data_IF_852422977668
#
_entry.id   IF_852422977668
#
_cell.length_a   1.000
_cell.length_b   1.000
_cell.length_c   1.000
_cell.angle_alpha   90.00
_cell.angle_beta   90.00
_cell.angle_gamma   90.00
#
_symmetry.space_group_name_H-M   'P 1'
#
loop_
_entity.id
_entity.type
_entity.pdbx_description
1 polymer ?
#
# COMPACT_ATOMS: atom_id res chain seq x y z
N UNK A 1 -21.54 -9.84 9.46
CA UNK A 1 -23.00 -8.97 8.59
C UNK A 1 -22.93 -10.15 7.68
N UNK A 2 -23.70 -11.16 6.86
CA UNK A 2 -23.86 -12.05 5.93
C UNK A 2 -25.62 -11.85 5.59
N UNK A 3 -25.69 -12.54 4.29
CA UNK A 3 -26.90 -12.81 3.54
C UNK A 3 -27.42 -13.68 4.65
N UNK A 4 -28.48 -13.72 4.99
CA UNK A 4 -29.62 -15.20 5.26
C UNK A 4 -30.26 -14.89 4.69
N UNK A 5 -31.11 -13.85 3.74
CA UNK A 5 -32.10 -14.72 3.28
C UNK A 5 -31.95 -13.86 1.71
N UNK A 6 -32.50 -14.55 0.68
CA UNK A 6 -32.13 -14.35 -1.27
C UNK A 6 -32.59 -12.79 -0.99
N UNK A 7 -32.31 -12.42 -1.99
CA UNK A 7 -33.00 -10.98 -2.42
C UNK A 7 -33.09 -10.66 -3.59
N UNK A 8 -33.61 -11.49 -4.20
CA UNK A 8 -34.52 -12.06 -5.59
C UNK A 8 -35.10 -10.71 -5.90
N UNK A 9 -36.05 -9.90 -4.90
CA UNK A 9 -36.99 -9.37 -5.43
C UNK A 9 -36.39 -7.84 -5.05
N UNK A 10 -35.27 -7.62 -5.17
CA UNK A 10 -34.84 -5.90 -4.67
C UNK A 10 -33.74 -5.73 -5.73
N UNK A 11 -34.12 -4.58 -5.96
CA UNK A 11 -33.46 -4.34 -7.13
C UNK A 11 -31.98 -3.84 -6.56
N UNK A 12 -32.03 -3.00 -5.40
CA UNK A 12 -30.64 -2.47 -4.58
C UNK A 12 -30.89 -2.71 -2.95
N UNK A 13 -29.61 -2.65 -2.26
CA UNK A 13 -29.72 -3.25 -0.91
C UNK A 13 -28.79 -1.70 -0.41
N UNK A 14 -29.62 -1.34 0.92
CA UNK A 14 -29.18 -0.16 1.51
C UNK A 14 -28.18 -0.30 2.94
N UNK A 15 -27.22 -0.02 2.93
CA UNK A 15 -26.06 0.25 4.10
C UNK A 15 -26.13 1.77 4.67
N UNK A 16 -26.73 1.96 6.16
CA UNK A 16 -27.06 2.45 6.99
C UNK A 16 -26.00 2.42 8.02
N UNK A 17 -25.53 3.71 8.38
CA UNK A 17 -23.99 3.84 9.71
C UNK A 17 -24.54 5.50 10.16
N UNK A 18 -24.83 5.19 11.50
CA UNK A 18 -25.70 6.27 12.54
C UNK A 18 -24.64 6.21 14.13
N UNK A 19 -24.31 7.52 13.72
CA UNK A 19 -23.25 7.42 14.70
C UNK A 19 -24.07 8.99 15.73
N UNK A 20 -24.38 8.47 16.64
CA UNK A 20 -24.33 9.31 17.86
C UNK A 20 -23.91 9.72 18.70
N UNK A 21 -23.50 10.87 18.26
CA UNK A 21 -22.41 11.69 20.08
C UNK A 21 -22.56 13.14 20.45
N UNK A 22 -21.97 13.43 21.61
CA UNK A 22 -21.78 14.79 21.64
C UNK A 22 -20.86 15.24 21.02
N UNK A 23 -20.58 16.88 20.88
CA UNK A 23 -20.11 17.53 19.88
C UNK A 23 -19.52 18.13 21.28
N UNK A 24 -18.42 18.46 20.58
CA UNK A 24 -17.45 19.65 21.76
C UNK A 24 -18.44 20.93 22.09
N UNK A 25 -18.78 21.20 21.47
CA UNK A 25 -19.96 22.40 21.85
C UNK A 25 -21.44 21.97 22.88
N UNK A 26 -21.44 20.27 23.14
CA UNK A 26 -22.46 19.75 23.98
C UNK A 26 -23.56 19.36 23.22
N UNK A 27 -23.70 19.41 22.15
CA UNK A 27 -24.74 19.96 21.27
C UNK A 27 -25.33 17.61 21.24
N UNK A 28 -26.02 17.26 21.11
CA UNK A 28 -26.55 15.78 20.68
C UNK A 28 -26.80 15.68 19.20
N UNK A 29 -25.29 15.23 18.63
CA UNK A 29 -25.96 15.14 16.90
C UNK A 29 -25.83 13.69 16.85
N UNK A 30 -26.74 13.48 15.69
CA UNK A 30 -26.30 11.99 14.50
C UNK A 30 -25.78 12.32 13.31
N UNK A 31 -24.86 11.66 13.03
CA UNK A 31 -24.15 11.48 11.74
C UNK A 31 -24.70 10.48 11.50
N UNK A 32 -25.25 10.93 9.75
CA UNK A 32 -25.49 9.60 9.62
C UNK A 32 -25.31 8.84 7.77
N UNK A 33 -24.49 8.21 7.66
CA UNK A 33 -24.29 8.05 6.38
C UNK A 33 -25.05 6.49 5.54
N UNK A 34 -25.43 6.95 4.53
CA UNK A 34 -25.74 5.62 3.43
C UNK A 34 -26.05 6.03 2.42
N UNK A 35 -25.50 4.13 1.85
CA UNK A 35 -24.72 3.82 0.58
C UNK A 35 -26.01 2.92 0.40
N UNK A 36 -25.92 2.80 -1.22
CA UNK A 36 -27.15 1.90 -1.98
C UNK A 36 -26.14 1.43 -2.90
N UNK A 37 -26.18 -0.19 -2.99
CA UNK A 37 -25.80 -0.85 -3.86
C UNK A 37 -26.70 -1.77 -4.81
N UNK A 38 -26.28 -1.77 -6.07
CA UNK A 38 -27.28 -2.68 -6.89
C UNK A 38 -27.28 -4.48 -6.36
N UNK A 39 -28.22 -5.21 -6.56
CA UNK A 39 -28.32 -6.13 -6.46
C UNK A 39 -28.15 -6.82 -8.10
N UNK A 40 -27.81 -7.88 -7.95
CA UNK A 40 -27.11 -8.64 -9.15
C UNK A 40 -26.80 -9.89 -8.94
N UNK A 41 -26.77 -10.71 -9.81
CA UNK A 41 -27.68 -11.86 -9.98
C UNK A 41 -26.30 -12.87 -10.61
N UNK A 42 -25.63 -12.16 -11.24
CA UNK A 42 -24.60 -13.26 -12.14
C UNK A 42 -23.20 -12.95 -11.60
N UNK A 43 -22.29 -14.06 -11.44
CA UNK A 43 -20.89 -13.87 -11.20
C UNK A 43 -20.22 -12.83 -12.35
N UNK A 44 -20.37 -12.60 -13.33
CA UNK A 44 -19.26 -11.41 -14.45
C UNK A 44 -19.87 -10.24 -13.13
N UNK A 45 -20.93 -9.45 -13.07
CA UNK A 45 -21.67 -8.70 -12.47
C UNK A 45 -21.02 -8.31 -11.17
N UNK A 46 -20.67 -9.16 -10.40
CA UNK A 46 -20.11 -9.30 -8.92
C UNK A 46 -18.59 -9.61 -9.21
N UNK A 47 -17.91 -9.98 -9.80
CA UNK A 47 -16.49 -9.40 -10.00
C UNK A 47 -16.20 -8.02 -11.01
N UNK A 48 -17.25 -7.68 -11.49
CA UNK A 48 -17.26 -6.17 -12.41
C UNK A 48 -17.05 -5.12 -10.99
N UNK A 49 -18.05 -5.36 -10.20
CA UNK A 49 -18.43 -4.74 -9.27
C UNK A 49 -17.28 -4.77 -7.53
N UNK A 50 -16.05 -5.06 -7.97
CA UNK A 50 -15.32 -5.92 -6.50
C UNK A 50 -14.57 -4.64 -6.71
N UNK A 51 -14.27 -4.11 -5.18
CA UNK A 51 -13.12 -3.64 -5.06
C UNK A 51 -11.95 -3.84 -4.03
N UNK A 52 -10.67 -3.72 -5.13
CA UNK A 52 -9.77 -5.03 -4.53
C UNK A 52 -9.49 -4.34 -3.49
N UNK A 53 -9.26 -3.32 -2.66
CA UNK A 53 -8.11 -2.25 -1.52
C UNK A 53 -9.58 -2.94 -0.36
N UNK A 54 -10.64 -2.73 -0.69
CA UNK A 54 -12.04 -2.70 0.15
C UNK A 54 -11.27 -4.53 0.92
N UNK A 55 -11.68 -5.07 0.00
CA UNK A 55 -11.42 -6.62 -0.03
C UNK A 55 -10.00 -6.93 0.69
N UNK A 56 -9.02 -6.27 -0.03
CA UNK A 56 -8.09 -6.72 1.15
C UNK A 56 -8.00 -6.04 2.44
N UNK A 57 -8.07 -4.75 2.82
CA UNK A 57 -8.58 -4.20 3.94
C UNK A 57 -9.21 -4.99 4.68
N UNK A 58 -10.40 -5.92 4.21
CA UNK A 58 -10.97 -6.46 4.90
C UNK A 58 -11.00 -7.76 5.50
N UNK A 59 -9.31 -8.33 4.44
CA UNK A 59 -8.67 -9.60 4.41
C UNK A 59 -8.00 -9.42 5.75
N UNK A 60 -7.22 -8.21 5.79
CA UNK A 60 -6.13 -7.73 6.74
C UNK A 60 -6.59 -7.62 8.24
N UNK A 61 -8.22 -7.40 8.23
CA UNK A 61 -8.51 -7.19 9.74
C UNK A 61 -8.80 -8.94 10.13
N UNK A 62 -9.28 -9.28 9.37
CA UNK A 62 -9.53 -11.05 9.17
C UNK A 62 -8.60 -11.58 9.64
N UNK A 63 -7.21 -11.71 8.98
CA UNK A 63 -6.09 -12.16 9.22
C UNK A 63 -5.91 -11.50 10.36
N UNK A 64 -5.54 -10.25 11.50
CA UNK A 64 -5.41 -10.06 12.81
C UNK A 64 -6.08 -10.75 13.77
N UNK A 65 -7.19 -10.94 13.34
CA UNK A 65 -8.07 -11.96 14.49
C UNK A 65 -7.84 -13.04 14.43
N UNK A 66 -8.03 -13.65 13.00
CA UNK A 66 -7.51 -15.15 12.98
C UNK A 66 -5.78 -15.38 13.46
N UNK A 67 -4.85 -14.64 13.11
CA UNK A 67 -3.85 -14.71 13.99
C UNK A 67 -3.85 -15.36 15.28
N UNK A 68 -4.38 -13.92 16.18
CA UNK A 68 -5.34 -14.11 17.85
C UNK A 68 -5.47 -15.45 18.43
N UNK A 69 -6.90 -15.40 17.66
CA UNK A 69 -7.13 -16.67 17.97
C UNK A 69 -6.62 -17.78 17.51
N UNK A 70 -6.06 -18.54 16.52
CA UNK A 70 -5.63 -19.66 15.75
C UNK A 70 -4.35 -19.62 16.10
N UNK A 71 -3.83 -19.30 14.86
CA UNK A 71 -1.99 -19.08 14.13
C UNK A 71 -1.87 -18.02 13.20
N UNK A 72 -0.80 -17.53 13.59
CA UNK A 72 -0.33 -17.04 12.31
C UNK A 72 0.17 -17.58 10.74
N UNK A 73 -0.21 -19.01 11.26
CA UNK A 73 -0.17 -19.71 9.80
C UNK A 73 -1.16 -19.52 9.20
N UNK A 74 -2.55 -20.49 10.30
CA UNK A 74 -3.74 -20.09 9.60
C UNK A 74 -3.98 -19.02 8.83
N UNK A 75 -3.80 -17.71 9.43
CA UNK A 75 -4.20 -16.33 9.12
C UNK A 75 -3.47 -16.05 7.48
N UNK A 76 -1.91 -16.74 7.46
CA UNK A 76 -1.34 -15.96 6.70
C UNK A 76 -2.26 -17.78 5.12
N UNK A 77 -2.33 -18.37 5.10
CA UNK A 77 -2.93 -19.70 4.65
C UNK A 77 -4.69 -19.31 3.98
N UNK A 78 -5.07 -18.54 5.27
CA UNK A 78 -6.31 -17.93 5.01
C UNK A 78 -6.56 -17.35 3.44
N UNK A 79 -5.25 -16.36 3.95
CA UNK A 79 -5.14 -15.21 2.72
C UNK A 79 -4.53 -15.48 1.58
N UNK A 80 -4.03 -16.26 1.26
CA UNK A 80 -3.55 -17.11 0.15
C UNK A 80 -4.54 -17.67 -0.37
N UNK A 81 -5.45 -18.57 0.40
CA UNK A 81 -6.23 -18.86 -0.49
C UNK A 81 -7.48 -18.38 -0.40
N UNK A 82 -8.08 -16.90 0.00
CA UNK A 82 -8.93 -16.28 -0.57
C UNK A 82 -8.19 -15.73 -2.18
N UNK A 83 -6.95 -15.66 -2.80
CA UNK A 83 -6.73 -15.17 -3.66
C UNK A 83 -6.82 -16.46 -4.72
N UNK A 84 -6.09 -17.73 -4.10
CA UNK A 84 -6.49 -18.59 -4.92
C UNK A 84 -8.21 -19.01 -5.53
N UNK A 85 -9.07 -19.41 -4.16
CA UNK A 85 -10.68 -19.39 -4.29
C UNK A 85 -11.36 -18.35 -4.92
N UNK A 86 -10.79 -17.12 -5.26
CA UNK A 86 -11.62 -15.68 -5.91
C UNK A 86 -11.00 -15.81 -7.68
N UNK A 87 -9.82 -16.21 -7.79
CA UNK A 87 -9.33 -16.67 -9.13
C UNK A 87 -10.06 -17.81 -9.53
N UNK A 88 -9.83 -19.04 -9.20
CA UNK A 88 -10.84 -20.15 -9.31
C UNK A 88 -12.10 -19.63 -9.45
N UNK A 89 -13.00 -19.35 -8.57
CA UNK A 89 -14.09 -19.05 -9.35
C UNK A 89 -14.52 -18.19 -10.39
N UNK A 90 -13.60 -17.38 -10.70
CA UNK A 90 -12.97 -16.39 -11.96
C UNK A 90 -12.66 -17.42 -13.06
N UNK A 91 -12.07 -18.16 -13.00
CA UNK A 91 -11.60 -19.21 -14.08
C UNK A 91 -12.88 -20.47 -14.77
N UNK A 92 -13.53 -20.87 -13.22
CA UNK A 92 -14.49 -21.95 -13.47
C UNK A 92 -15.68 -21.24 -13.81
N UNK A 93 -16.37 -19.70 -13.23
CA UNK A 93 -17.76 -19.78 -13.37
C UNK A 93 -17.65 -18.21 -14.31
N UNK A 94 -17.05 -17.63 -14.87
CA UNK A 94 -17.04 -16.41 -16.05
C UNK A 94 -16.23 -16.61 -16.78
N UNK A 95 -15.16 -17.29 -16.71
CA UNK A 95 -14.54 -17.53 -18.65
C UNK A 95 -14.92 -18.52 -19.12
N UNK A 96 -15.62 -18.48 -20.44
CA UNK A 96 -16.32 -18.62 -21.50
C UNK A 96 -15.47 -19.75 -22.47
N UNK A 97 -13.83 -19.37 -22.09
CA UNK A 97 -12.49 -19.97 -23.30
C UNK A 97 -11.74 -20.06 -22.28
N UNK A 98 -11.16 -21.35 -21.72
CA UNK A 98 -9.90 -21.66 -21.13
C UNK A 98 -8.95 -21.36 -21.85
N UNK A 99 -7.80 -20.62 -21.16
CA UNK A 99 -6.77 -20.08 -21.84
C UNK A 99 -5.31 -20.60 -21.07
N UNK A 100 -4.41 -21.16 -21.45
CA UNK A 100 -3.03 -21.20 -20.59
C UNK A 100 -3.16 -19.85 -19.71
N UNK A 101 -2.10 -19.76 -18.27
CA UNK A 101 -2.17 -18.83 -17.66
C UNK A 101 -3.04 -18.48 -16.64
N UNK A 102 -2.39 -17.90 -15.49
CA UNK A 102 -3.43 -17.02 -14.25
C UNK A 102 -4.22 -15.83 -15.25
N UNK A 103 -5.30 -16.03 -14.97
CA UNK A 103 -6.13 -15.00 -15.85
C UNK A 103 -6.86 -14.12 -14.43
N UNK A 104 -7.10 -13.33 -14.67
CA UNK A 104 -7.73 -12.27 -12.95
C UNK A 104 -8.47 -11.03 -13.78
N UNK A 105 -9.87 -10.88 -13.07
CA UNK A 105 -10.76 -9.79 -14.07
C UNK A 105 -9.74 -8.46 -13.73
N UNK A 106 -10.34 -7.48 -14.18
CA UNK A 106 -9.27 -6.15 -14.15
C UNK A 106 -9.54 -5.67 -13.15
N UNK A 107 -10.71 -5.67 -11.90
CA UNK A 107 -11.24 -5.38 -10.64
C UNK A 107 -9.90 -6.16 -9.72
N UNK A 108 -9.20 -7.17 -9.97
CA UNK A 108 -8.84 -8.47 -8.95
C UNK A 108 -7.65 -8.54 -9.85
N UNK A 109 -7.00 -7.77 -10.58
CA UNK A 109 -5.56 -7.49 -11.00
C UNK A 109 -4.32 -7.56 -10.47
N UNK A 110 -4.71 -6.52 -9.24
CA UNK A 110 -3.86 -6.15 -8.04
C UNK A 110 -3.70 -7.18 -6.96
N UNK A 111 -4.87 -7.89 -6.73
CA UNK A 111 -5.11 -8.79 -5.64
C UNK A 111 -4.35 -9.96 -5.13
N UNK A 112 -3.48 -10.70 -6.15
CA UNK A 112 -2.39 -11.63 -5.79
C UNK A 112 -1.03 -10.69 -5.04
N UNK A 113 -1.09 -9.29 -5.84
CA UNK A 113 -0.14 -8.42 -5.71
C UNK A 113 0.00 -7.56 -3.55
N UNK A 114 -1.37 -7.74 -3.83
CA UNK A 114 -1.78 -7.12 -2.44
C UNK A 114 -1.75 -8.39 -1.25
N UNK A 115 -1.83 -9.42 -1.48
CA UNK A 115 -2.16 -10.88 -0.76
C UNK A 115 -0.41 -11.08 -0.19
N UNK A 116 -0.15 -10.77 -1.09
CA UNK A 116 1.56 -10.97 -0.97
C UNK A 116 2.48 -10.03 -0.52
N UNK A 117 2.06 -8.60 -0.44
CA UNK A 117 1.99 -7.62 0.43
C UNK A 117 2.02 -8.06 1.64
N UNK A 118 0.43 -8.16 1.95
CA UNK A 118 -0.44 -8.71 3.37
C UNK A 118 0.92 -9.95 3.94
N UNK A 119 1.26 -10.88 3.25
CA UNK A 119 2.21 -11.80 4.04
C UNK A 119 3.77 -11.50 4.58
N UNK A 120 3.93 -10.36 3.67
CA UNK A 120 5.46 -10.08 3.97
C UNK A 120 5.38 -8.41 5.04
N UNK A 121 4.38 -8.51 5.32
CA UNK A 121 3.82 -7.13 5.85
C UNK A 121 4.59 -7.26 7.42
N UNK A 122 5.12 -6.62 8.48
CA UNK A 122 5.60 -6.85 9.59
C UNK A 122 4.01 -7.56 10.60
N UNK A 123 2.88 -7.56 10.94
CA UNK A 123 1.73 -7.73 11.48
C UNK A 123 2.16 -9.66 10.90
N UNK A 124 2.12 -10.16 9.85
CA UNK A 124 2.53 -11.46 9.34
C UNK A 124 3.61 -12.25 8.66
N UNK A 125 4.51 -11.66 9.10
CA UNK A 125 5.99 -11.41 8.20
C UNK A 125 6.24 -13.36 9.44
N UNK A 126 6.73 -13.93 8.47
CA UNK A 126 7.35 -15.02 9.09
C UNK A 126 9.15 -15.24 8.29
N UNK A 127 9.91 -15.67 9.31
CA UNK A 127 11.13 -15.72 9.25
C UNK A 127 12.33 -14.56 9.37
N UNK A 128 11.56 -13.26 8.96
CA UNK A 128 12.47 -11.83 9.53
C UNK A 128 12.38 -11.84 11.18
N UNK A 129 12.79 -11.93 12.13
CA UNK A 129 12.98 -11.21 13.36
C UNK A 129 12.31 -9.64 13.69
N UNK A 130 11.16 -10.04 14.29
CA UNK A 130 10.38 -9.15 13.98
C UNK A 130 9.96 -8.82 16.08
N UNK A 131 10.14 -7.75 16.07
CA UNK A 131 9.70 -7.51 18.16
C UNK A 131 8.24 -7.56 18.61
N UNK A 132 7.96 -8.25 18.77
CA UNK A 132 6.57 -8.67 19.35
C UNK A 132 6.00 -6.94 19.67
N UNK A 133 6.00 -6.21 19.71
CA UNK A 133 5.23 -4.79 20.08
C UNK A 133 5.21 -4.02 18.80
N UNK A 134 6.60 -4.70 17.81
CA UNK A 134 6.36 -3.74 16.48
C UNK A 134 5.17 -4.52 15.46
N UNK A 135 4.96 -5.79 15.93
CA UNK A 135 4.20 -6.93 15.45
C UNK A 135 3.00 -6.53 15.82
N UNK A 136 2.49 -6.19 17.25
CA UNK A 136 1.18 -5.72 17.28
C UNK A 136 0.88 -4.58 17.56
N UNK A 137 1.91 -3.52 17.13
CA UNK A 137 1.49 -2.25 16.45
C UNK A 137 1.26 -2.57 15.31
N UNK A 138 1.66 -3.36 14.49
CA UNK A 138 1.11 -3.28 13.14
C UNK A 138 0.08 -4.08 12.64
N UNK A 139 -0.52 -5.18 13.86
CA UNK A 139 -1.69 -5.58 13.75
C UNK A 139 -3.06 -4.43 14.48
N UNK A 140 -2.89 -3.75 15.33
CA UNK A 140 -3.45 -2.40 15.79
C UNK A 140 -3.88 -1.18 13.92
N UNK A 141 -2.55 -1.25 13.88
CA UNK A 141 -2.45 -0.25 12.84
C UNK A 141 -3.34 -1.20 11.53
N UNK A 142 -3.57 -1.86 10.99
CA UNK A 142 -4.25 -3.31 10.17
C UNK A 142 -5.78 -3.16 10.72
N UNK A 143 -6.08 -3.27 12.30
CA UNK A 143 -7.31 -3.01 12.38
C UNK A 143 -8.17 -1.95 12.44
N UNK A 144 -7.37 -0.39 13.07
CA UNK A 144 -8.02 0.68 12.90
C UNK A 144 -8.17 1.43 12.08
N UNK A 145 -6.79 1.78 11.52
CA UNK A 145 -6.42 3.09 10.31
C UNK A 145 -7.58 2.87 9.07
N UNK A 146 -8.02 3.84 9.16
CA UNK A 146 -8.79 4.46 7.50
C UNK A 146 -8.29 3.62 6.14
N UNK A 147 -8.92 2.90 5.49
CA UNK A 147 -8.81 1.96 4.09
C UNK A 147 -7.28 2.73 3.54
N UNK A 148 -7.25 4.47 3.22
CA UNK A 148 -6.73 4.39 2.75
C UNK A 148 -4.81 4.48 3.40
N UNK A 149 -4.77 4.65 4.45
CA UNK A 149 -3.46 4.67 5.27
C UNK A 149 -3.31 3.22 5.49
N UNK A 150 -4.29 2.13 5.35
CA UNK A 150 -3.82 0.71 5.73
C UNK A 150 -3.10 0.13 4.19
N UNK A 151 -4.03 0.76 3.13
CA UNK A 151 -3.25 0.81 1.99
C UNK A 151 -1.60 0.87 1.35
N UNK A 152 -1.51 2.27 2.01
CA UNK A 152 -0.10 2.46 1.66
C UNK A 152 1.41 1.56 3.11
N UNK A 153 0.57 0.96 4.12
CA UNK A 153 1.50 -0.09 4.62
C UNK A 153 1.38 -1.18 4.22
N UNK A 154 0.23 -1.71 3.39
CA UNK A 154 0.45 -2.96 2.62
C UNK A 154 1.42 -2.72 1.45
N UNK A 155 0.99 -1.91 0.82
CA UNK A 155 1.91 -1.22 -0.94
C UNK A 155 2.16 -0.31 -0.60
N UNK A 156 3.45 0.25 -0.37
CA UNK A 156 4.10 1.74 -0.10
C UNK A 156 4.10 1.95 -1.39
N UNK A 157 3.75 3.45 -1.97
CA UNK A 157 4.21 4.30 -2.97
C UNK A 157 5.59 5.03 -2.99
N UNK A 158 6.56 4.65 -4.07
CA UNK A 158 7.22 4.77 -4.50
C UNK A 158 7.40 5.52 -5.57
N UNK A 159 8.60 6.58 -5.82
CA UNK A 159 8.45 7.93 -6.47
C UNK A 159 10.00 8.06 -7.01
N UNK A 160 10.06 8.33 -8.43
CA UNK A 160 11.57 8.87 -8.56
C UNK A 160 11.67 10.17 -8.31
N UNK A 161 12.40 11.21 -8.22
CA UNK A 161 12.54 12.23 -7.54
C UNK A 161 13.69 13.03 -7.59
N UNK A 162 14.66 12.18 -8.21
CA UNK A 162 15.75 13.39 -8.87
C UNK A 162 15.83 13.73 -10.27
N UNK A 163 14.23 13.72 -10.61
CA UNK A 163 13.97 14.32 -12.15
C UNK A 163 12.36 14.69 -11.83
N UNK A 164 12.28 15.28 -10.41
CA UNK A 164 10.86 16.24 -10.21
C UNK A 164 10.49 17.44 -11.57
N UNK A 165 9.15 17.46 -12.27
CA UNK A 165 8.94 18.05 -13.09
C UNK A 165 7.72 18.86 -12.81
N UNK A 166 7.22 19.85 -13.17
CA UNK A 166 5.77 21.11 -13.50
C UNK A 166 5.14 20.80 -14.36
N UNK A 167 5.26 19.35 -15.08
CA UNK A 167 4.56 19.21 -15.87
C UNK A 167 3.36 18.05 -15.53
N UNK A 168 1.95 17.95 -15.46
CA UNK A 168 1.13 17.96 -14.59
C UNK A 168 1.08 17.92 -13.44
N UNK A 169 2.16 19.06 -12.86
CA UNK A 169 1.88 19.37 -11.40
C UNK A 169 0.28 19.62 -11.07
N UNK A 170 0.07 19.73 -9.78
CA UNK A 170 -0.85 19.64 -9.00
C UNK A 170 -1.05 21.87 -8.68
N UNK A 171 -2.18 22.44 -9.18
CA UNK A 171 -1.88 23.96 -8.26
C UNK A 171 -2.85 23.78 -7.44
N UNK A 172 -1.87 24.10 -5.98
CA UNK A 172 -2.61 24.11 -4.95
C UNK A 172 -2.34 25.12 -4.11
N UNK A 173 -3.37 26.62 -3.89
CA UNK A 173 -2.80 27.82 -2.93
C UNK A 173 -1.61 28.16 -3.95
N UNK A 174 -1.22 28.50 -4.62
CA UNK A 174 -0.53 29.54 -5.94
C UNK A 174 0.60 28.73 -5.79
N UNK A 175 0.88 27.22 -5.07
CA UNK A 175 2.21 26.64 -6.22
C UNK A 175 1.85 25.47 -6.31
N UNK A 176 2.96 25.20 -7.06
CA UNK A 176 2.88 23.71 -8.30
C UNK A 176 3.63 22.43 -7.31
N UNK A 177 2.40 21.58 -7.56
CA UNK A 177 2.86 19.99 -6.96
C UNK A 177 3.01 18.84 -7.37
N UNK A 178 4.60 18.84 -7.45
CA UNK A 178 4.51 17.70 -8.79
C UNK A 178 4.33 16.55 -8.22
N UNK A 179 3.71 15.83 -9.47
CA UNK A 179 3.06 14.11 -9.53
C UNK A 179 3.85 13.39 -10.28
N UNK A 180 4.83 12.75 -9.93
CA UNK A 180 5.73 11.68 -10.19
C UNK A 180 5.14 10.57 -10.17
N UNK A 181 5.45 9.59 -11.53
CA UNK A 181 4.58 8.45 -11.43
C UNK A 181 4.94 7.21 -10.43
N UNK A 182 4.00 6.61 -9.72
CA UNK A 182 4.37 5.16 -8.98
C UNK A 182 5.28 4.40 -9.61
N UNK A 183 6.28 3.68 -9.09
CA UNK A 183 6.67 3.23 -9.19
C UNK A 183 6.85 1.60 -9.13
N UNK A 184 6.99 0.49 -9.70
CA UNK A 184 7.03 -0.62 -8.82
C UNK A 184 8.08 -0.91 -7.54
N UNK A 185 7.09 -1.97 -7.10
CA UNK A 185 8.14 -2.15 -5.73
C UNK A 185 9.09 -3.51 -5.73
N UNK A 186 9.87 -3.17 -6.48
CA UNK A 186 11.54 -3.99 -6.66
C UNK A 186 12.45 -2.79 -6.47
N UNK A 187 13.57 -4.05 -6.38
CA UNK A 187 14.93 -3.57 -6.58
C UNK A 187 14.90 -2.85 -7.82
N UNK A 188 14.78 -3.31 -9.08
CA UNK A 188 15.03 -3.32 -10.50
C UNK A 188 14.73 -1.86 -10.59
N UNK A 189 13.56 -1.02 -10.00
CA UNK A 189 13.68 0.22 -10.47
C UNK A 189 14.35 1.05 -9.33
N UNK A 190 15.18 0.58 -8.39
CA UNK A 190 16.11 1.21 -7.28
C UNK A 190 17.66 1.44 -8.45
N UNK A 191 17.68 2.53 -9.58
CA UNK A 191 18.64 2.87 -10.01
C UNK A 191 19.78 3.26 -8.97
N UNK A 192 20.85 2.94 -9.30
CA UNK A 192 22.32 3.66 -8.06
C UNK A 192 22.56 4.95 -8.48
N UNK A 193 21.90 5.60 -9.65
CA UNK A 193 21.87 7.07 -10.00
C UNK A 193 20.99 7.85 -9.34
N UNK A 194 19.79 7.49 -8.61
CA UNK A 194 18.47 8.18 -9.04
C UNK A 194 18.06 8.51 -7.17
N UNK A 195 17.30 9.29 -6.93
CA UNK A 195 16.95 9.46 -5.77
C UNK A 195 15.60 9.03 -5.66
N UNK A 196 14.71 8.19 -4.63
CA UNK A 196 13.94 7.50 -4.65
C UNK A 196 13.24 7.89 -3.44
N UNK A 197 12.09 8.57 -3.47
CA UNK A 197 11.15 8.68 -1.88
C UNK A 197 9.58 7.76 -2.15
N UNK A 198 9.99 6.53 -1.36
CA UNK A 198 9.13 5.40 -0.41
C UNK A 198 7.72 6.30 0.54
N UNK A 199 6.57 6.11 0.21
CA UNK A 199 5.73 6.75 1.26
C UNK A 199 5.25 5.17 2.11
N UNK A 200 5.42 4.92 3.17
CA UNK A 200 4.97 4.25 3.82
C UNK A 200 4.36 4.18 4.70
N UNK A 201 3.23 5.66 4.53
CA UNK A 201 2.03 5.80 5.33
C UNK A 201 3.08 6.76 6.83
N UNK A 202 3.17 5.46 7.68
CA UNK A 202 3.63 6.17 8.85
C UNK A 202 5.09 6.95 8.81
N UNK A 203 5.74 6.90 8.09
CA UNK A 203 7.48 7.17 7.65
C UNK A 203 6.91 6.95 6.07
N UNK A 204 8.13 8.50 5.52
CA UNK A 204 8.45 8.26 4.11
C UNK A 204 10.52 8.43 4.31
N UNK A 205 10.69 7.64 3.14
CA UNK A 205 12.29 7.35 2.80
C UNK A 205 12.31 8.34 1.94
N UNK A 206 13.68 8.81 2.01
CA UNK A 206 14.12 9.26 0.61
C UNK A 206 15.77 8.35 0.62
N UNK A 207 15.87 7.56 -0.16
CA UNK A 207 16.60 6.77 -0.66
C UNK A 207 17.46 7.27 -1.71
N UNK A 208 18.70 7.24 -1.66
CA UNK A 208 19.94 8.50 -2.17
C UNK A 208 20.77 7.23 -2.92
N UNK A 209 20.45 6.86 -4.28
CA UNK A 209 21.36 6.08 -4.77
C UNK A 209 23.56 6.16 -4.80
N UNK A 210 24.08 5.47 -4.49
CA UNK A 210 25.38 5.64 -4.43
C UNK A 210 26.04 6.78 -6.20
N UNK A 211 25.49 6.42 -6.42
CA UNK A 211 26.37 7.53 -7.80
C UNK A 211 24.93 8.57 -8.23
N UNK A 212 24.21 8.85 -7.26
CA UNK A 212 23.02 10.25 -7.56
C UNK A 212 23.52 11.42 -8.30
N UNK A 213 22.53 11.54 -8.81
CA UNK A 213 23.18 13.05 -9.49
C UNK A 213 24.01 13.90 -8.67
N UNK A 214 24.98 14.19 -9.27
CA UNK A 214 25.83 15.34 -8.00
C UNK A 214 24.66 16.44 -7.94
N UNK A 215 23.80 17.39 -8.96
CA UNK A 215 22.96 18.39 -8.62
C UNK A 215 21.96 18.04 -7.83
N UNK A 216 21.08 16.86 -7.21
CA UNK A 216 20.06 16.21 -6.72
C UNK A 216 21.14 16.32 -5.31
N UNK A 217 22.42 16.10 -5.03
CA UNK A 217 22.66 16.47 -3.76
C UNK A 217 23.09 17.58 -3.11
N UNK A 218 23.69 18.50 -4.22
CA UNK A 218 23.79 19.96 -4.26
C UNK A 218 22.53 20.75 -4.08
N UNK A 219 21.43 20.88 -5.07
CA UNK A 219 20.47 21.36 -5.29
C UNK A 219 19.19 21.16 -4.01
N UNK A 220 19.20 19.74 -3.51
CA UNK A 220 18.30 19.08 -2.90
C UNK A 220 19.14 19.02 -1.29
N UNK A 221 19.62 18.16 -1.30
CA UNK A 221 20.01 17.89 0.00
C UNK A 221 21.29 19.00 0.55
N UNK A 222 21.48 20.00 -0.11
CA UNK A 222 22.71 21.05 0.67
C UNK A 222 24.17 20.55 0.54
N UNK A 223 24.40 19.02 0.14
CA UNK A 223 26.00 18.33 0.34
C UNK A 223 26.64 18.19 -0.87
N UNK A 224 27.83 18.15 -0.63
CA UNK A 224 28.73 18.49 -2.06
C UNK A 224 28.84 17.12 -2.48
N UNK A 225 28.36 15.73 -2.34
CA UNK A 225 28.77 14.70 -2.80
C UNK A 225 27.82 13.46 -1.97
N UNK A 226 27.70 11.98 -2.47
CA UNK A 226 27.19 11.14 -1.54
C UNK A 226 27.57 10.68 -0.39
N UNK A 227 29.18 10.87 -0.07
CA UNK A 227 30.07 10.74 1.32
C UNK A 227 29.30 11.63 2.40
N UNK A 228 29.12 12.86 2.31
CA UNK A 228 28.65 14.12 3.05
C UNK A 228 27.17 13.75 3.73
N UNK A 229 26.21 12.92 2.47
CA UNK A 229 24.64 13.11 3.10
C UNK A 229 24.51 12.44 4.67
N UNK A 230 24.26 13.65 5.74
CA UNK A 230 24.20 12.97 7.16
C UNK A 230 23.62 11.43 6.81
N UNK A 231 23.69 10.41 7.96
CA UNK A 231 23.20 9.43 8.25
C UNK A 231 21.57 9.68 8.71
N UNK A 232 21.63 10.51 9.95
CA UNK A 232 20.53 10.59 10.89
C UNK A 232 19.61 12.15 10.26
N UNK A 233 19.83 12.06 8.83
CA UNK A 233 18.89 13.41 8.18
C UNK A 233 17.23 13.07 8.17
N UNK A 234 16.49 13.63 9.01
CA UNK A 234 15.32 13.94 8.90
C UNK A 234 14.54 15.06 8.27
N UNK A 235 14.86 15.63 7.67
CA UNK A 235 14.65 17.08 7.53
C UNK A 235 14.75 17.12 5.74
N UNK A 236 14.55 18.04 4.78
CA UNK A 236 14.98 18.73 3.60
C UNK A 236 15.39 19.91 3.95
N UNK A 237 16.74 20.42 3.58
CA UNK A 237 17.37 21.94 3.92
C UNK A 237 16.31 22.09 3.33
N UNK A 238 16.14 23.88 3.73
CA UNK A 238 15.34 24.91 3.19
C UNK A 238 16.37 25.40 2.18
N UNK A 239 16.44 25.06 0.90
CA UNK A 239 17.59 25.54 -0.03
C UNK A 239 16.57 26.40 -1.16
N UNK A 240 17.17 27.53 -1.15
CA UNK A 240 16.45 28.68 -2.51
C UNK A 240 16.41 28.09 -3.91
N UNK A 241 16.27 27.06 -4.15
CA UNK A 241 16.91 25.90 -5.54
C UNK A 241 15.74 25.78 -5.76
N UNK A 242 14.94 25.55 -7.72
CA UNK A 242 14.12 24.91 -7.69
C UNK A 242 13.40 23.68 -7.77
N UNK A 243 14.45 22.92 -7.49
CA UNK A 243 14.62 21.46 -7.40
C UNK A 243 14.36 21.33 -5.84
N UNK A 244 14.92 21.93 -4.61
CA UNK A 244 14.57 21.85 -3.35
C UNK A 244 12.85 22.32 -3.19
N UNK A 245 13.04 23.08 -3.68
CA UNK A 245 11.12 23.83 -3.64
C UNK A 245 10.33 22.74 -4.10
N UNK A 246 10.37 22.20 -4.87
CA UNK A 246 9.27 21.34 -5.82
C UNK A 246 9.48 19.88 -5.17
N UNK A 247 10.81 19.42 -4.59
CA UNK A 247 10.97 18.21 -3.43
C UNK A 247 9.99 18.44 -2.24
N UNK A 248 10.52 19.87 -1.77
CA UNK A 248 9.65 19.96 -0.33
C UNK A 248 8.24 19.89 -0.48
N UNK A 249 7.75 20.73 -1.46
CA UNK A 249 6.13 20.77 -1.92
C UNK A 249 5.54 19.37 -1.74
N UNK A 250 6.05 18.51 -3.11
CA UNK A 250 5.94 17.15 -2.86
C UNK A 250 5.92 16.08 -1.66
N UNK A 251 6.85 16.35 -1.12
CA UNK A 251 7.02 15.52 0.58
C UNK A 251 5.74 16.36 1.13
N UNK A 252 5.79 17.95 1.25
CA UNK A 252 4.48 18.50 1.93
C UNK A 252 2.90 18.07 1.99
N UNK A 253 3.01 18.19 0.32
CA UNK A 253 1.69 17.58 -0.10
C UNK A 253 1.61 16.20 0.73
N UNK A 254 2.35 15.23 0.29
CA UNK A 254 1.88 13.68 0.77
C UNK A 254 1.71 14.00 2.57
N UNK A 255 2.26 14.58 3.47
CA UNK A 255 1.83 14.74 4.40
C UNK A 255 0.84 15.50 5.08
N UNK A 256 -0.02 16.38 3.91
CA UNK A 256 -0.65 17.19 4.18
C UNK A 256 -2.12 16.04 3.54
N UNK A 257 -2.04 14.84 3.26
CA UNK A 257 -2.99 13.84 2.96
C UNK A 257 -3.46 12.94 4.20
N UNK A 258 -2.50 13.21 5.21
CA UNK A 258 -3.27 12.64 6.82
C UNK A 258 -2.74 13.17 7.73
N UNK A 259 -3.85 12.94 9.14
CA UNK A 259 -4.04 13.47 10.38
C UNK A 259 -2.60 13.98 11.44
N UNK A 260 -1.19 13.09 10.84
CA UNK A 260 -0.52 12.12 11.75
C UNK A 260 0.72 12.65 10.57
N UNK A 261 1.43 13.09 11.09
CA UNK A 261 3.29 13.60 10.82
C UNK A 261 4.42 12.44 10.36
N UNK A 262 3.95 12.03 9.02
CA UNK A 262 5.08 11.00 9.05
C UNK A 262 6.31 11.89 8.70
N UNK A 263 7.52 11.02 9.45
CA UNK A 263 8.87 11.41 10.02
C UNK A 263 9.27 11.15 8.30
N UNK A 264 10.15 11.70 8.14
CA UNK A 264 11.06 12.01 6.39
C UNK A 264 12.74 11.18 7.09
N UNK A 265 13.27 10.15 6.43
CA UNK A 265 14.53 9.60 6.79
C UNK A 265 14.93 9.86 5.12
N UNK A 266 16.66 10.44 5.18
CA UNK A 266 17.03 10.25 4.17
C UNK A 266 18.12 9.08 4.11
N UNK A 267 18.03 8.46 3.31
CA UNK A 267 19.11 6.98 3.71
C UNK A 267 19.88 6.63 2.79
N UNK A 268 20.81 6.19 2.81
CA UNK A 268 21.71 5.75 2.01
C UNK A 268 22.03 4.89 2.39
N UNK A 269 22.81 3.60 1.52
CA UNK A 269 23.48 2.38 1.60
C UNK A 269 24.22 1.53 3.13
N UNK A 270 24.66 2.81 4.19
CA UNK A 270 24.52 2.50 5.13
C UNK A 270 24.05 2.34 6.10
N UNK A 271 22.81 3.04 5.58
CA UNK A 271 21.75 3.38 6.68
C UNK A 271 21.37 2.07 7.54
N UNK A 272 20.69 2.46 8.92
CA UNK A 272 20.83 1.24 9.68
C UNK A 272 19.33 0.83 9.36
N UNK A 273 18.56 2.07 8.24
CA UNK A 273 17.04 1.81 8.06
C UNK A 273 17.12 1.25 6.53
N UNK A 274 17.98 0.83 5.37
CA UNK A 274 18.21 0.56 4.65
C UNK A 274 17.60 -1.60 4.79
N UNK A 275 17.40 -1.71 5.65
CA UNK A 275 16.85 -3.00 5.80
C UNK A 275 15.25 -2.99 6.26
N UNK A 276 15.09 -1.57 6.76
CA UNK A 276 13.35 -1.13 6.59
C UNK A 276 13.10 -1.25 5.01
N UNK A 277 13.18 -0.36 4.80
CA UNK A 277 13.29 -0.01 3.19
C UNK A 277 13.31 -1.05 2.18
N UNK A 278 14.08 -2.13 2.27
CA UNK A 278 14.08 -3.08 1.35
C UNK A 278 12.99 -3.86 1.45
N UNK A 279 12.63 -4.09 2.79
CA UNK A 279 11.40 -4.60 3.55
C UNK A 279 10.03 -4.85 2.47
N UNK A 280 10.20 -2.77 2.14
CA UNK A 280 9.02 -2.42 1.20
C UNK A 280 9.31 -2.84 -0.50
N UNK A 281 9.72 -3.40 -0.55
CA UNK A 281 10.35 -3.93 -2.21
C UNK A 281 9.95 -5.54 -2.25
N UNK A 282 8.25 -5.32 -2.29
CA UNK A 282 7.38 -6.45 -1.98
C UNK A 282 6.90 -7.49 -2.99
N UNK A 283 7.97 -6.97 -4.21
CA UNK A 283 7.88 -7.39 -5.32
C UNK A 283 8.93 -9.09 -5.54
N UNK A 284 10.27 -8.14 -4.45
CA UNK A 284 11.35 -9.11 -5.02
C UNK A 284 11.14 -10.45 -3.62
N UNK A 285 12.13 -11.31 -4.15
CA UNK A 285 12.33 -12.55 -3.50
C UNK A 285 13.15 -12.08 -2.43
N UNK A 286 12.51 -12.94 -0.62
CA UNK A 286 13.04 -12.60 0.61
C UNK A 286 13.82 -13.71 0.67
N UNK A 287 13.75 -14.06 2.07
CA UNK A 287 14.64 -15.14 2.59
C UNK A 287 13.94 -16.30 2.65
N UNK A 288 12.50 -15.80 3.38
CA UNK A 288 11.40 -16.17 3.50
C UNK A 288 9.79 -16.12 3.00
N UNK A 289 10.05 -15.06 2.14
CA UNK A 289 9.25 -15.37 0.93
C UNK A 289 9.34 -15.35 -0.43
N UNK A 290 8.31 -15.62 -1.44
CA UNK A 290 8.25 -15.37 -3.01
C UNK A 290 8.45 -14.40 -3.17
N UNK A 291 9.16 -14.19 -4.77
CA UNK A 291 8.72 -12.77 -5.51
C UNK A 291 7.43 -12.83 -5.63
N UNK A 292 6.99 -12.09 -6.98
CA UNK A 292 5.46 -11.54 -6.90
C UNK A 292 5.36 -12.67 -8.53
N UNK A 293 6.65 -12.91 -9.67
CA UNK A 293 6.43 -14.07 -10.18
C UNK A 293 6.19 -14.95 -9.78
N UNK A 294 7.19 -15.66 -8.46
CA UNK A 294 7.34 -16.94 -7.73
C UNK A 294 5.77 -17.15 -7.17
N UNK A 295 4.92 -16.50 -7.03
CA UNK A 295 3.87 -15.99 -5.96
C UNK A 295 2.78 -16.25 -7.17
N UNK A 296 2.76 -15.87 -8.31
CA UNK A 296 1.80 -15.84 -9.34
C UNK A 296 1.64 -17.76 -9.66
N UNK A 297 3.29 -18.11 -10.27
CA UNK A 297 3.44 -19.26 -10.66
C UNK A 297 2.50 -20.05 -9.44
N UNK A 298 2.68 -19.95 -7.89
CA UNK A 298 1.97 -20.42 -6.94
C UNK A 298 1.08 -20.32 -7.14
N UNK A 299 0.04 -19.52 -7.09
CA UNK A 299 -1.40 -19.34 -7.44
C UNK A 299 -1.85 -20.35 -8.35
N UNK A 300 -1.14 -19.98 -9.77
CA UNK A 300 -1.56 -20.73 -11.05
C UNK A 300 -1.65 -22.02 -10.89
N UNK A 301 -0.19 -22.83 -10.26
CA UNK A 301 -0.29 -24.12 -9.85
C UNK A 301 -1.69 -24.73 -9.05
N UNK A 302 -1.97 -23.79 -8.36
CA UNK A 302 -3.29 -24.15 -7.24
C UNK A 302 -4.59 -24.00 -7.91
N UNK A 303 -4.75 -22.84 -8.70
CA UNK A 303 -5.99 -22.74 -9.84
C UNK A 303 -5.79 -23.68 -10.61
N UNK A 304 -5.04 -24.51 -11.11
CA UNK A 304 -5.27 -25.48 -12.42
C UNK A 304 -5.22 -26.71 -11.50
N UNK A 305 -4.92 -27.23 -10.46
CA UNK A 305 -5.26 -28.51 -10.04
C UNK A 305 -7.02 -28.53 -9.66
#
# INVERSE_FOLDING_TARGET
MSIEENLVDMQSVSFQAALLYTSSKGERRIRVHTMCLPVVNSLSDIFAGADVQAITGLLASMAVDRSVTSSLSDARDAMTNASIDSLTSYRTSVLTIQQPGLLAPACLRLFPLYILALLKQKAFRTGTSTRLDDRVFAMCQLKYQPLAYVMLMIHPALYRVDDLTDEGALNISERAIPQPRVQQLSVEKLSREGAFLMDAGSVIYLWIGRNCNPDFLTQVLGVPDYAAVPQNMNLLPELDTAESQRTRAFVGWLREQRPFFPILHVIRDESPLKASFMQNMIEDRTESALSYYEFLLHVQQQVSK
#
